data_IF_997491965163
#
_entry.id   IF_997491965163
#
_cell.length_a   1.000
_cell.length_b   1.000
_cell.length_c   1.000
_cell.angle_alpha   90.00
_cell.angle_beta   90.00
_cell.angle_gamma   90.00
#
_symmetry.space_group_name_H-M   'P 1'
#
loop_
_entity.id
_entity.type
_entity.pdbx_description
1 polymer ?
#
# COMPACT_ATOMS: atom_id res chain seq x y z
N UNK A 1 -31.82 -8.81 -35.79
CA UNK A 1 -31.52 -9.18 -34.57
C UNK A 1 -29.68 -9.65 -34.94
N UNK A 2 -29.10 -10.99 -35.98
CA UNK A 2 -27.93 -11.32 -35.91
C UNK A 2 -26.83 -10.15 -36.00
N UNK A 3 -27.06 -8.99 -36.31
CA UNK A 3 -25.69 -7.81 -36.07
C UNK A 3 -25.91 -7.21 -34.76
N UNK A 4 -27.07 -7.13 -34.01
CA UNK A 4 -27.03 -6.86 -32.64
C UNK A 4 -26.23 -7.81 -31.72
N UNK A 5 -26.58 -9.11 -31.78
CA UNK A 5 -25.95 -9.99 -30.94
C UNK A 5 -24.92 -10.62 -31.13
N UNK A 6 -24.16 -10.29 -32.30
CA UNK A 6 -22.51 -10.04 -32.53
C UNK A 6 -21.77 -8.75 -31.77
N UNK A 7 -22.77 -7.46 -31.95
CA UNK A 7 -22.00 -6.12 -31.20
C UNK A 7 -22.46 -6.45 -29.58
N UNK A 8 -22.82 -7.28 -28.71
CA UNK A 8 -23.51 -7.12 -27.69
C UNK A 8 -22.17 -8.11 -27.24
N UNK A 9 -22.07 -9.86 -28.43
CA UNK A 9 -21.02 -10.63 -27.68
C UNK A 9 -19.63 -9.64 -27.88
N UNK A 10 -19.64 -9.05 -28.34
CA UNK A 10 -18.06 -8.27 -28.08
C UNK A 10 -18.13 -7.32 -27.29
N UNK A 11 -18.89 -6.50 -27.05
CA UNK A 11 -19.42 -6.10 -25.71
C UNK A 11 -18.93 -6.13 -24.22
N UNK A 12 -19.50 -7.58 -24.68
CA UNK A 12 -19.19 -8.70 -23.36
C UNK A 12 -17.78 -8.97 -23.40
N UNK A 13 -17.32 -9.26 -24.30
CA UNK A 13 -15.70 -10.01 -24.66
C UNK A 13 -14.67 -8.70 -23.67
N UNK A 14 -15.24 -7.60 -24.49
CA UNK A 14 -14.48 -6.35 -23.84
C UNK A 14 -14.34 -6.05 -22.66
N UNK A 15 -15.60 -6.36 -22.25
CA UNK A 15 -15.90 -6.07 -20.48
C UNK A 15 -15.12 -7.28 -20.27
N UNK A 16 -15.53 -8.26 -20.30
CA UNK A 16 -14.21 -9.41 -19.93
C UNK A 16 -12.92 -9.32 -19.83
N UNK A 17 -11.79 -8.39 -20.99
CA UNK A 17 -10.62 -8.61 -20.84
C UNK A 17 -10.77 -6.61 -20.01
N UNK A 18 -11.15 -5.53 -20.36
CA UNK A 18 -11.52 -4.85 -19.12
C UNK A 18 -11.13 -5.57 -17.23
N UNK A 19 -12.19 -6.06 -17.62
CA UNK A 19 -12.23 -6.83 -15.48
C UNK A 19 -10.73 -7.60 -15.65
N UNK A 20 -9.92 -8.22 -16.44
CA UNK A 20 -9.47 -9.14 -15.79
C UNK A 20 -7.59 -8.32 -16.17
N UNK A 21 -7.92 -7.18 -16.70
CA UNK A 21 -7.19 -6.32 -16.61
C UNK A 21 -6.62 -5.24 -15.66
N UNK A 22 -7.86 -4.89 -14.98
CA UNK A 22 -8.46 -3.76 -13.98
C UNK A 22 -7.38 -4.64 -12.87
N UNK A 23 -8.10 -6.08 -12.44
CA UNK A 23 -7.67 -6.58 -11.11
C UNK A 23 -6.70 -7.07 -11.54
N UNK A 24 -5.64 -7.38 -12.67
CA UNK A 24 -4.03 -7.37 -12.91
C UNK A 24 -3.28 -6.51 -12.08
N UNK A 25 -3.71 -5.72 -13.39
CA UNK A 25 -3.28 -4.03 -12.45
C UNK A 25 -2.94 -3.82 -11.42
N UNK A 26 -3.98 -4.20 -10.81
CA UNK A 26 -4.25 -3.93 -8.97
C UNK A 26 -3.84 -4.89 -8.61
N UNK A 27 -3.39 -5.71 -8.60
CA UNK A 27 -3.03 -7.21 -7.69
C UNK A 27 -1.03 -6.52 -7.91
N UNK A 28 -0.66 -6.22 -9.48
CA UNK A 28 0.41 -6.26 -9.43
C UNK A 28 1.04 -4.87 -8.55
N UNK A 29 0.27 -3.75 -8.82
CA UNK A 29 0.23 -2.22 -8.11
C UNK A 29 0.26 -2.37 -6.52
N UNK A 30 -0.39 -3.48 -6.25
CA UNK A 30 -0.40 -4.16 -4.79
C UNK A 30 0.90 -4.60 -4.27
N UNK A 31 1.26 -5.93 -5.15
CA UNK A 31 2.22 -6.05 -4.47
C UNK A 31 3.56 -5.49 -4.38
N UNK A 32 3.47 -4.40 -5.21
CA UNK A 32 4.88 -3.69 -5.59
C UNK A 32 4.75 -2.32 -4.33
N UNK A 33 3.25 -2.06 -4.12
CA UNK A 33 3.28 -0.89 -2.96
C UNK A 33 4.10 -1.91 -1.40
N UNK A 34 3.83 -2.94 -1.24
CA UNK A 34 4.15 -3.72 0.10
C UNK A 34 5.26 -4.05 0.10
N UNK A 35 5.84 -4.85 -0.97
CA UNK A 35 7.56 -4.84 -1.89
C UNK A 35 7.82 -3.43 -1.15
N UNK A 36 7.92 -2.65 -1.68
CA UNK A 36 8.10 -1.08 -1.38
C UNK A 36 8.62 -0.86 0.17
N UNK A 37 7.47 -0.85 1.43
CA UNK A 37 7.18 -0.77 2.23
C UNK A 37 8.17 -2.20 3.22
N UNK A 38 8.45 -3.41 2.71
CA UNK A 38 9.13 -4.37 3.54
C UNK A 38 10.19 -3.73 3.59
N UNK A 39 10.61 -3.51 1.96
CA UNK A 39 12.04 -3.08 1.87
C UNK A 39 12.82 -1.63 2.67
N UNK A 40 12.02 -1.13 2.62
CA UNK A 40 12.27 0.03 3.74
C UNK A 40 12.25 -0.29 5.28
N UNK A 41 11.25 -1.43 5.49
CA UNK A 41 11.62 -2.05 6.97
C UNK A 41 12.86 -2.98 7.16
N UNK A 42 13.39 -3.32 6.02
CA UNK A 42 14.48 -3.88 6.13
C UNK A 42 15.83 -3.65 6.36
N UNK A 43 15.65 -2.53 5.25
CA UNK A 43 16.88 -1.42 5.25
C UNK A 43 17.27 -1.07 6.76
N UNK A 44 16.53 -0.30 7.41
CA UNK A 44 16.10 0.34 8.26
C UNK A 44 16.26 -0.38 9.61
N UNK A 45 16.45 -1.59 9.58
CA UNK A 45 16.35 -2.99 10.60
C UNK A 45 15.74 -2.68 11.23
N UNK A 46 14.20 -2.38 10.89
CA UNK A 46 13.05 -2.37 11.51
C UNK A 46 12.21 -3.61 11.23
N UNK A 47 12.52 -4.38 10.48
CA UNK A 47 11.41 -5.45 10.93
C UNK A 47 11.73 -6.60 11.83
N UNK A 48 12.78 -6.61 12.92
CA UNK A 48 13.03 -7.19 13.64
C UNK A 48 12.08 -6.55 15.31
N UNK A 49 11.98 -5.20 14.64
CA UNK A 49 10.85 -4.89 15.63
C UNK A 49 9.67 -4.50 15.45
N UNK A 50 9.59 -5.45 14.37
CA UNK A 50 7.87 -5.60 13.74
C UNK A 50 7.14 -6.42 14.93
N UNK A 51 6.29 -5.78 15.59
CA UNK A 51 5.66 -6.85 16.92
C UNK A 51 3.97 -7.54 16.54
N UNK A 52 3.37 -6.45 15.73
CA UNK A 52 2.64 -6.95 14.65
C UNK A 52 2.43 -6.22 13.56
N UNK A 53 1.93 -6.64 12.14
CA UNK A 53 1.09 -5.53 11.81
C UNK A 53 0.34 -6.06 10.78
N UNK A 54 -0.95 -5.30 10.10
CA UNK A 54 -1.51 -5.65 9.20
C UNK A 54 -1.58 -4.73 7.73
N UNK A 55 -1.63 -5.15 6.73
CA UNK A 55 -2.17 -4.81 5.57
C UNK A 55 -3.46 -4.60 5.17
N UNK A 56 -3.29 -3.48 4.43
CA UNK A 56 -4.45 -2.47 4.56
C UNK A 56 -4.59 -1.49 2.97
N UNK A 57 -5.80 -1.48 2.41
CA UNK A 57 -6.06 -0.64 1.33
C UNK A 57 -6.76 0.61 1.44
N UNK A 58 -5.66 1.43 0.68
CA UNK A 58 -6.82 2.89 0.44
C UNK A 58 -7.20 3.13 -0.40
N UNK A 59 -8.73 2.90 -0.42
CA UNK A 59 -9.38 2.89 -1.79
C UNK A 59 -9.09 4.58 -2.22
N UNK A 60 -9.04 5.75 -1.37
CA UNK A 60 -8.86 7.22 -1.51
C UNK A 60 -7.12 7.07 -1.95
N UNK A 61 -6.54 6.68 -1.45
CA UNK A 61 -4.98 6.76 -2.54
C UNK A 61 -4.82 5.73 -3.27
N UNK A 62 -5.77 4.62 -3.49
CA UNK A 62 -5.01 3.82 -4.16
C UNK A 62 -4.50 3.00 -4.22
N UNK A 63 -3.88 2.77 -2.92
CA UNK A 63 -2.80 1.83 -2.70
C UNK A 63 -2.31 1.09 -1.46
N UNK A 64 -2.30 0.02 -1.56
CA UNK A 64 -1.47 -1.02 -0.25
C UNK A 64 -0.50 -0.35 1.04
N UNK A 65 -0.66 -0.69 2.25
CA UNK A 65 0.16 -0.01 3.27
C UNK A 65 -0.08 -0.62 4.38
N UNK A 66 0.75 -0.70 5.22
CA UNK A 66 0.70 -1.32 6.49
C UNK A 66 0.62 -0.83 7.93
N UNK A 67 -0.18 -1.43 8.90
CA UNK A 67 -0.54 -0.52 9.79
C UNK A 67 0.69 -1.64 10.79
N UNK A 68 1.78 -1.16 11.73
CA UNK A 68 2.24 -1.82 11.92
C UNK A 68 2.38 -1.09 14.07
N UNK A 69 3.31 -2.32 14.49
CA UNK A 69 3.00 -1.64 16.27
C UNK A 69 4.85 -2.37 16.20
N UNK A 70 5.83 -1.40 16.52
CA UNK A 70 6.57 -1.72 16.93
C UNK A 70 7.05 -2.60 18.31
N UNK A 71 8.05 -3.08 18.81
CA UNK A 71 8.12 -3.82 19.99
C UNK A 71 9.25 -2.61 20.92
N UNK A 72 9.37 -1.41 20.51
CA UNK A 72 10.39 -0.55 21.20
C UNK A 72 9.37 0.71 21.21
N UNK A 73 8.32 0.98 20.50
CA UNK A 73 6.79 1.75 21.04
C UNK A 73 5.51 0.98 20.53
N UNK A 74 5.12 0.08 21.59
CA UNK A 74 4.40 -0.76 21.57
C UNK A 74 2.71 0.08 21.45
N UNK A 75 2.55 0.99 22.52
CA UNK A 75 1.86 2.05 22.35
C UNK A 75 1.23 2.66 21.27
N UNK A 76 2.19 3.22 20.18
CA UNK A 76 1.33 3.70 19.02
C UNK A 76 1.66 2.64 18.02
N UNK A 77 0.52 3.04 17.01
CA UNK A 77 0.23 2.65 15.49
C UNK A 77 0.88 3.50 14.49
N UNK A 78 1.91 2.63 13.40
CA UNK A 78 2.18 3.44 12.67
C UNK A 78 1.90 3.03 11.09
N UNK A 79 1.57 3.93 10.59
CA UNK A 79 1.01 3.98 9.13
C UNK A 79 2.37 4.38 8.31
N UNK A 80 2.83 2.90 7.87
CA UNK A 80 3.94 2.53 6.25
C UNK A 80 3.44 2.21 4.83
N UNK A 81 3.62 3.46 3.98
CA UNK A 81 2.98 3.48 3.35
C UNK A 81 3.64 4.08 1.69
N UNK A 82 3.67 3.92 0.73
CA UNK A 82 4.35 4.60 -0.34
C UNK A 82 3.58 5.63 -0.52
N UNK A 83 4.47 7.00 -1.35
CA UNK A 83 3.91 8.29 -1.63
C UNK A 83 3.24 7.78 -2.91
N UNK A 84 3.95 7.19 -3.67
CA UNK A 84 3.25 6.54 -5.18
C UNK A 84 3.99 5.28 -5.68
N UNK A 85 3.37 4.16 -6.21
CA UNK A 85 3.30 3.02 -6.42
C UNK A 85 5.40 2.28 -5.98
N UNK A 86 6.00 3.10 -6.55
CA UNK A 86 7.64 2.59 -6.95
C UNK A 86 8.54 3.52 -5.85
N UNK A 87 7.87 4.98 -5.65
CA UNK A 87 8.47 5.43 -5.08
C UNK A 87 8.01 6.41 -3.46
N UNK A 88 8.93 6.72 -2.67
CA UNK A 88 9.25 7.48 -1.77
C UNK A 88 8.17 6.72 -0.64
N UNK A 89 8.97 6.56 0.56
CA UNK A 89 7.99 6.28 2.22
C UNK A 89 7.47 7.31 2.72
N UNK A 90 6.14 6.69 3.73
CA UNK A 90 5.86 7.66 4.76
C UNK A 90 5.56 6.68 5.84
N UNK A 91 6.31 6.87 6.95
CA UNK A 91 5.98 5.98 8.25
C UNK A 91 5.41 7.61 9.24
N UNK A 92 4.14 6.77 9.78
CA UNK A 92 3.55 8.23 10.43
C UNK A 92 2.71 7.50 11.69
N UNK A 93 3.27 7.64 13.18
CA UNK A 93 2.48 7.26 13.73
C UNK A 93 1.17 7.99 14.11
N UNK A 94 0.15 7.06 14.35
CA UNK A 94 -1.16 7.67 15.15
C UNK A 94 -1.71 7.37 16.09
N UNK A 95 -2.92 8.21 16.40
CA UNK A 95 -3.43 7.85 17.85
C UNK A 95 -4.76 7.18 17.53
N UNK A 96 -4.81 5.92 17.79
CA UNK A 96 -5.67 4.81 17.22
C UNK A 96 -7.32 5.17 17.93
N UNK A 97 -7.55 6.19 18.30
CA UNK A 97 -8.86 6.77 19.06
C UNK A 97 -9.08 8.38 18.40
N UNK A 98 -7.99 9.27 18.73
CA UNK A 98 -8.57 10.45 17.94
C UNK A 98 -8.23 10.61 16.24
N UNK A 99 -7.37 9.30 16.12
CA UNK A 99 -6.82 9.25 14.75
C UNK A 99 -5.58 10.71 14.17
N UNK A 100 -5.54 11.23 15.01
CA UNK A 100 -4.68 12.26 14.98
C UNK A 100 -2.94 11.56 14.82
N UNK A 101 -2.34 12.06 14.00
CA UNK A 101 -0.82 12.10 14.14
C UNK A 101 0.01 12.89 14.75
N UNK A 102 0.98 11.49 15.87
CA UNK A 102 1.89 11.95 16.76
C UNK A 102 2.89 12.19 15.80
N UNK A 103 3.38 13.91 16.00
CA UNK A 103 4.27 14.34 14.88
C UNK A 103 5.69 13.84 15.52
N UNK A 104 6.09 13.71 16.93
CA UNK A 104 7.30 13.53 17.61
C UNK A 104 7.68 11.99 18.23
N UNK A 105 6.59 10.70 17.10
CA UNK A 105 6.70 9.49 17.23
C UNK A 105 8.42 9.01 17.22
N UNK A 106 8.82 7.96 17.31
CA UNK A 106 10.39 7.60 17.34
C UNK A 106 10.26 7.51 15.72
N UNK A 107 9.88 6.47 14.87
CA UNK A 107 10.01 5.89 13.84
C UNK A 107 9.24 7.10 12.53
N UNK A 108 8.98 7.75 13.22
CA UNK A 108 7.91 9.17 11.94
C UNK A 108 9.19 8.83 10.99
N UNK A 109 8.81 8.97 9.73
CA UNK A 109 9.89 9.76 8.59
C UNK A 109 9.31 10.11 7.31
N UNK A 110 9.30 10.99 6.49
CA UNK A 110 9.25 11.16 5.16
C UNK A 110 10.05 11.14 4.02
N UNK A 111 10.36 10.07 3.13
CA UNK A 111 11.42 10.73 2.32
C UNK A 111 11.10 10.42 0.77
N UNK A 112 11.17 11.33 0.38
CA UNK A 112 10.30 11.34 -1.00
C UNK A 112 11.02 10.77 -2.75
N UNK A 113 11.97 10.64 -2.31
CA UNK A 113 12.93 9.59 -3.20
C UNK A 113 13.54 8.22 -2.75
N UNK A 114 12.54 7.85 -1.68
CA UNK A 114 13.17 6.41 -1.30
C UNK A 114 12.90 5.49 -2.61
N UNK A 115 13.71 4.45 -2.50
CA UNK A 115 13.87 3.78 -3.59
C UNK A 115 14.43 2.34 -2.96
N UNK A 116 14.30 1.31 -2.85
CA UNK A 116 14.68 -0.09 -2.52
C UNK A 116 15.80 0.05 -3.20
N UNK A 117 17.33 -0.30 -2.31
CA UNK A 117 18.90 -0.70 -2.72
C UNK A 117 18.71 -1.84 -4.02
N UNK A 118 19.48 -2.06 -4.55
CA UNK A 118 19.31 -3.35 -5.68
C UNK A 118 20.28 -4.19 -4.85
#
# INVERSE_FOLDING_TARGET
>A
MKTFFKIFGLLVLSLIIAIAFFFGLRTYQGHKNLELVDNYLKEENLTAQVKSEKTLYSAKKGLYYKEIKFKDDPDLTYVVQPIATYKGIVVQAFDTETKENIKHAKHNKFEKNYKPKE
#
